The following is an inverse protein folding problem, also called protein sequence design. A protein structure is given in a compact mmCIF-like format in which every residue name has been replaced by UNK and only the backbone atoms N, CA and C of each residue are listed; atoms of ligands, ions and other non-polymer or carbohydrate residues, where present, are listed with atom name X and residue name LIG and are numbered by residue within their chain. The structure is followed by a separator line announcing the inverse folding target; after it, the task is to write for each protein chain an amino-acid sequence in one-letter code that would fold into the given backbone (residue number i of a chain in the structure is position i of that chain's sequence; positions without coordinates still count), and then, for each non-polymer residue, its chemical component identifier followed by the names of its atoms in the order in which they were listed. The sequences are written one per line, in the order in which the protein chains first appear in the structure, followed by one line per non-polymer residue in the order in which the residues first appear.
data_IF_836558430364
#
_entry.id   IF_836558430364
#
_cell.length_a   1.000
_cell.length_b   1.000
_cell.length_c   1.000
_cell.angle_alpha   90.00
_cell.angle_beta   90.00
_cell.angle_gamma   90.00
#
_symmetry.space_group_name_H-M   'P 1'
#
loop_
_entity.id
_entity.type
_entity.pdbx_description
1 polymer ?
#
# COMPACT_ATOMS: atom_id res chain seq x y z
N UNK A 1 -18.64 15.19 17.10
CA UNK A 1 -19.53 14.26 15.91
C UNK A 1 -18.29 13.28 15.68
N UNK A 2 -18.66 11.63 15.88
CA UNK A 2 -17.77 10.53 16.00
C UNK A 2 -17.82 10.42 14.26
N UNK A 3 -17.27 10.96 13.52
CA UNK A 3 -16.70 10.52 12.26
C UNK A 3 -16.95 8.52 12.21
N UNK A 4 -17.27 7.74 12.06
CA UNK A 4 -17.28 6.58 11.76
C UNK A 4 -16.59 6.53 10.51
N UNK A 5 -15.38 5.82 11.18
CA UNK A 5 -14.33 5.27 10.22
C UNK A 5 -15.19 4.11 9.03
N UNK A 6 -15.11 4.36 7.68
CA UNK A 6 -16.00 3.10 7.22
C UNK A 6 -15.29 1.69 7.20
N UNK A 7 -16.17 0.73 7.28
CA UNK A 7 -15.37 -0.71 7.99
C UNK A 7 -14.77 -1.15 5.89
N UNK A 8 -13.79 -1.82 6.30
CA UNK A 8 -12.95 -1.79 4.98
C UNK A 8 -13.65 -3.25 4.67
N UNK A 9 -14.08 -3.34 3.73
CA UNK A 9 -14.18 -5.11 3.25
C UNK A 9 -13.38 -5.89 3.39
N UNK A 10 -13.56 -7.17 3.94
CA UNK A 10 -12.20 -7.93 4.28
C UNK A 10 -12.44 -8.67 2.50
N UNK A 11 -10.67 -9.70 2.50
CA UNK A 11 -10.77 -10.13 1.38
C UNK A 11 -11.10 -11.37 1.89
N UNK A 12 -11.95 -12.31 0.78
CA UNK A 12 -12.72 -13.66 1.20
C UNK A 12 -11.62 -14.98 1.24
N UNK A 13 -10.15 -14.92 0.62
CA UNK A 13 -8.98 -15.68 1.02
C UNK A 13 -8.65 -15.51 2.46
N UNK A 14 -7.45 -16.85 2.60
CA UNK A 14 -7.07 -16.46 3.84
C UNK A 14 -5.49 -15.79 3.47
N UNK A 15 -4.84 -14.95 4.53
CA UNK A 15 -3.99 -14.77 4.23
C UNK A 15 -3.01 -15.30 5.02
N UNK A 16 -2.04 -15.98 4.04
CA UNK A 16 -0.74 -16.87 4.76
C UNK A 16 -0.49 -16.85 6.28
N UNK A 17 -0.34 -17.56 7.16
CA UNK A 17 -0.37 -17.36 8.76
C UNK A 17 1.77 -17.34 8.48
N UNK A 18 2.12 -18.03 7.69
CA UNK A 18 3.86 -17.50 7.29
C UNK A 18 4.16 -16.50 7.45
N UNK A 19 3.45 -15.55 5.94
CA UNK A 19 3.26 -14.47 5.91
C UNK A 19 3.18 -12.82 7.29
N UNK A 20 1.96 -13.35 7.55
CA UNK A 20 1.50 -12.70 9.17
C UNK A 20 2.57 -12.73 10.13
N UNK A 21 3.29 -13.65 10.52
CA UNK A 21 4.01 -14.15 11.66
C UNK A 21 5.84 -13.83 11.05
N UNK A 22 5.83 -13.70 9.76
CA UNK A 22 6.92 -13.11 8.96
C UNK A 22 7.06 -11.37 9.21
N UNK A 23 5.88 -11.06 8.67
CA UNK A 23 5.72 -9.42 9.01
C UNK A 23 5.67 -8.44 10.62
N UNK A 24 5.00 -9.67 11.81
CA UNK A 24 5.06 -9.45 12.83
C UNK A 24 6.16 -9.62 13.51
N UNK A 25 7.44 -10.21 13.32
CA UNK A 25 8.74 -10.61 13.73
C UNK A 25 9.71 -9.67 13.09
N UNK A 26 9.60 -8.67 11.93
CA UNK A 26 10.22 -7.89 11.15
C UNK A 26 9.82 -6.09 11.86
N UNK A 27 8.25 -6.28 12.62
CA UNK A 27 7.92 -5.05 13.03
C UNK A 27 8.57 -4.92 14.55
N UNK A 28 8.20 -6.21 15.27
CA UNK A 28 8.80 -6.34 16.69
C UNK A 28 10.58 -6.35 16.83
N UNK A 29 11.31 -6.43 16.22
CA UNK A 29 12.69 -5.89 15.77
C UNK A 29 13.11 -4.70 16.31
N UNK A 30 12.41 -4.18 16.38
CA UNK A 30 12.49 -2.44 16.83
C UNK A 30 13.43 -1.29 15.66
N UNK A 31 13.40 -0.19 16.06
CA UNK A 31 14.93 0.41 15.17
C UNK A 31 14.31 1.66 14.28
N UNK A 32 14.71 2.46 13.69
CA UNK A 32 13.51 3.56 13.51
C UNK A 32 12.83 2.96 11.99
N UNK A 33 11.69 3.82 11.83
CA UNK A 33 10.99 3.22 10.77
C UNK A 33 11.57 2.60 9.04
N UNK A 34 12.54 3.32 8.68
CA UNK A 34 13.04 2.88 7.34
C UNK A 34 13.51 1.57 7.74
N UNK A 35 14.35 0.78 8.77
CA UNK A 35 15.03 -0.01 9.14
C UNK A 35 13.79 -1.26 9.14
N UNK A 36 12.44 -0.87 9.50
CA UNK A 36 11.22 -1.86 10.08
C UNK A 36 10.57 -1.97 8.28
N UNK A 37 10.75 -0.97 7.65
CA UNK A 37 10.28 -0.91 6.33
C UNK A 37 11.16 -2.05 5.65
N UNK A 38 12.39 -1.83 5.64
CA UNK A 38 13.59 -3.00 5.21
C UNK A 38 13.36 -4.04 5.35
N UNK A 39 12.89 -4.45 6.87
CA UNK A 39 12.82 -5.72 7.21
C UNK A 39 11.47 -6.44 7.18
N UNK A 40 10.24 -5.60 6.51
CA UNK A 40 9.18 -5.73 6.18
C UNK A 40 9.18 -6.34 4.92
N UNK A 41 9.77 -5.39 3.92
CA UNK A 41 10.29 -6.29 2.20
C UNK A 41 10.97 -7.01 2.44
N UNK A 42 12.26 -7.79 3.36
CA UNK A 42 12.59 -8.79 3.33
C UNK A 42 11.77 -10.15 3.36
N UNK A 43 10.90 -9.82 4.25
CA UNK A 43 9.51 -10.65 5.00
C UNK A 43 8.60 -10.77 3.74
N UNK A 44 8.06 -9.90 3.02
CA UNK A 44 7.23 -9.94 1.93
C UNK A 44 8.34 -11.12 0.85
N UNK A 45 9.38 -10.72 0.75
CA UNK A 45 9.82 -11.64 -0.25
C UNK A 45 9.86 -13.01 -0.35
N UNK A 46 8.74 -14.06 -1.02
CA UNK A 46 8.96 -15.27 -1.48
C UNK A 46 7.97 -15.59 -0.38
N UNK A 47 6.98 -14.47 -0.28
CA UNK A 47 5.77 -15.13 1.08
C UNK A 47 4.45 -14.68 0.52
N UNK A 48 4.62 -13.91 -0.94
CA UNK A 48 3.04 -13.34 -1.07
C UNK A 48 2.30 -14.22 -1.38
N UNK A 49 0.74 -13.83 -1.27
CA UNK A 49 0.10 -14.28 -1.34
C UNK A 49 -0.36 -14.86 -2.42
N UNK A 50 -1.25 -15.68 -2.81
CA UNK A 50 -1.05 -16.42 -4.13
C UNK A 50 -2.68 -15.38 -4.87
N UNK A 51 -3.27 -16.21 -6.13
CA UNK A 51 -4.19 -15.70 -6.58
C UNK A 51 -5.41 -15.78 -5.74
N UNK A 52 -5.97 -16.85 -5.12
CA UNK A 52 -6.90 -17.23 -4.15
C UNK A 52 -7.32 -16.12 -3.26
N UNK A 53 -6.50 -14.93 -3.35
CA UNK A 53 -6.48 -14.33 -1.86
C UNK A 53 -7.87 -13.31 -1.97
N UNK A 54 -8.33 -12.57 -3.28
CA UNK A 54 -9.65 -12.35 -3.64
C UNK A 54 -10.66 -13.12 -4.20
N UNK A 55 -11.91 -12.66 -4.33
CA UNK A 55 -12.50 -13.29 -4.89
C UNK A 55 -12.86 -12.96 -6.23
N UNK A 56 -13.65 -13.74 -7.52
CA UNK A 56 -13.74 -12.78 -9.00
C UNK A 56 -14.52 -11.54 -8.62
N UNK A 57 -15.88 -11.59 -7.51
CA UNK A 57 -16.31 -10.33 -7.96
C UNK A 57 -15.45 -9.18 -7.06
N UNK A 58 -14.44 -9.38 -6.18
CA UNK A 58 -13.46 -8.66 -5.58
C UNK A 58 -12.79 -8.04 -6.60
N UNK A 59 -11.60 -8.61 -7.39
CA UNK A 59 -11.11 -8.93 -8.73
C UNK A 59 -11.61 -7.98 -9.64
N UNK A 60 -13.36 -7.18 -9.71
CA UNK A 60 -14.33 -6.95 -10.62
C UNK A 60 -13.38 -5.42 -10.76
N UNK A 61 -13.21 -4.74 -9.77
CA UNK A 61 -12.66 -3.77 -8.91
C UNK A 61 -14.08 -2.83 -9.36
N UNK A 62 -13.93 -1.07 -9.03
CA UNK A 62 -14.86 -0.21 -9.36
C UNK A 62 -14.92 0.60 -9.99
N UNK A 63 -15.84 0.90 -10.93
CA UNK A 63 -15.10 2.10 -12.15
C UNK A 63 -15.17 3.51 -11.07
N UNK A 64 -15.90 3.52 -10.35
CA UNK A 64 -15.37 4.97 -9.21
C UNK A 64 -14.44 5.30 -8.62
N UNK A 65 -13.26 3.96 -8.27
CA UNK A 65 -12.07 4.49 -8.05
C UNK A 65 -11.41 2.81 -7.67
N UNK A 66 -10.32 3.01 -7.67
CA UNK A 66 -9.84 1.46 -7.03
C UNK A 66 -10.40 1.47 -5.49
N UNK A 67 -10.49 -0.03 -4.85
CA UNK A 67 -11.29 -0.53 -3.61
C UNK A 67 -9.80 -1.24 -3.11
N UNK A 68 -10.23 -1.04 -1.91
CA UNK A 68 -8.88 -1.13 -0.93
C UNK A 68 -9.61 -2.58 -0.21
N UNK A 69 -9.14 -2.91 0.15
CA UNK A 69 -9.92 -4.78 0.69
C UNK A 69 -9.05 -5.42 2.34
N UNK A 70 -9.07 -5.44 3.23
CA UNK A 70 -8.55 -5.70 4.44
C UNK A 70 -8.18 -7.08 4.54
N UNK A 71 -6.69 -7.28 4.13
CA UNK A 71 -6.40 -8.69 5.06
C UNK A 71 -6.02 -8.75 6.38
N UNK A 72 -5.16 -8.30 7.08
CA UNK A 72 -5.18 -8.49 8.17
C UNK A 72 -5.20 -6.87 9.14
N UNK A 73 -5.70 -6.74 10.53
CA UNK A 73 -4.77 -6.36 11.14
C UNK A 73 -4.45 -6.81 12.22
N UNK A 74 -3.26 -6.27 13.27
CA UNK A 74 -2.38 -7.18 14.35
C UNK A 74 -3.10 -6.34 15.27
N UNK A 75 -3.33 -7.26 16.43
CA UNK A 75 -4.71 -6.88 17.39
C UNK A 75 -3.51 -6.06 18.16
N UNK A 76 -2.53 -5.41 18.56
CA UNK A 76 -2.06 -4.50 18.85
C UNK A 76 -1.55 -3.03 18.34
N UNK A 77 -2.37 -3.65 17.01
CA UNK A 77 -1.89 -2.17 16.42
C UNK A 77 -0.94 -1.53 15.45
N UNK A 78 0.13 -2.54 15.66
CA UNK A 78 1.41 -2.43 15.54
C UNK A 78 1.52 -2.54 13.75
N UNK A 79 0.85 -2.93 12.68
CA UNK A 79 0.33 -3.27 11.64
C UNK A 79 -0.62 -3.22 10.86
N UNK A 80 -0.63 -3.32 9.74
CA UNK A 80 -2.04 -4.07 8.92
C UNK A 80 -1.98 -4.03 7.55
N UNK A 81 -2.44 -5.02 6.76
CA UNK A 81 -2.03 -5.48 5.29
C UNK A 81 -3.68 -5.12 5.22
N UNK A 82 -3.22 -4.48 4.08
CA UNK A 82 -4.49 -4.93 2.70
C UNK A 82 -3.78 -4.89 1.36
N UNK A 83 -5.24 -5.04 0.49
CA UNK A 83 -4.64 -5.11 -0.93
C UNK A 83 -5.73 -3.85 -1.51
N UNK A 84 -5.51 -3.30 -2.41
CA UNK A 84 -5.74 -2.83 -3.08
C UNK A 84 -5.97 -3.25 -4.64
N UNK A 85 -6.77 -3.36 -5.30
CA UNK A 85 -7.50 -3.38 -6.62
C UNK A 85 -7.99 -2.32 -7.37
N UNK A 86 -7.06 -2.14 -8.72
CA UNK A 86 -6.88 -0.80 -9.46
C UNK A 86 -7.60 -1.28 -11.11
N UNK A 87 -8.45 -0.66 -11.58
CA UNK A 87 -8.94 -1.03 -12.62
C UNK A 87 -7.85 0.35 -13.60
N UNK A 88 -7.58 0.11 -15.10
CA UNK A 88 -6.51 0.77 -15.89
C UNK A 88 -7.14 2.01 -16.08
N UNK A 89 -6.33 3.05 -15.56
CA UNK A 89 -6.31 4.46 -15.51
C UNK A 89 -6.13 4.93 -14.17
N UNK A 90 -7.15 4.09 -13.06
CA UNK A 90 -6.92 4.54 -11.96
C UNK A 90 -5.49 4.83 -11.06
N UNK A 91 -5.76 6.03 -10.41
CA UNK A 91 -4.37 6.31 -9.56
C UNK A 91 -4.33 6.48 -8.39
N UNK A 92 -3.67 7.01 -7.51
CA UNK A 92 -3.72 8.01 -6.06
C UNK A 92 -3.28 9.10 -6.26
N UNK A 93 -4.00 10.42 -5.20
CA UNK A 93 -3.65 11.47 -5.31
C UNK A 93 -2.30 11.47 -5.16
N UNK A 94 -1.34 12.88 -5.35
CA UNK A 94 -0.06 12.91 -4.64
C UNK A 94 0.14 12.79 -3.12
N UNK A 95 0.54 11.93 -2.77
CA UNK A 95 0.74 12.23 -1.22
C UNK A 95 1.74 11.59 -0.59
N UNK A 96 1.53 11.72 1.27
CA UNK A 96 3.22 11.23 1.74
C UNK A 96 2.28 10.37 3.13
N UNK A 97 2.71 9.62 4.00
CA UNK A 97 2.15 8.53 5.13
C UNK A 97 2.61 9.05 6.30
N UNK A 98 0.91 9.09 6.89
CA UNK A 98 1.26 8.65 8.40
C UNK A 98 2.41 7.85 9.64
N UNK A 99 2.83 6.87 8.25
CA UNK A 99 3.88 5.74 8.95
C UNK A 99 4.55 5.87 7.69
N UNK A 100 5.59 4.27 7.85
CA UNK A 100 6.04 3.15 7.01
C UNK A 100 4.81 2.56 6.60
N UNK A 101 5.47 2.41 4.79
CA UNK A 101 4.57 1.53 4.27
C UNK A 101 5.58 0.69 3.12
N UNK A 102 5.07 -0.74 3.00
CA UNK A 102 5.30 -1.71 2.46
C UNK A 102 4.61 -1.91 1.31
N UNK A 103 5.13 -2.17 -0.21
CA UNK A 103 4.12 -2.62 -1.42
C UNK A 103 4.80 -3.95 -1.91
N UNK A 104 3.47 -4.36 -1.97
CA UNK A 104 3.91 -5.91 -3.20
C UNK A 104 2.72 -5.74 -4.06
N UNK A 105 3.18 -6.11 -6.03
CA UNK A 105 2.57 -6.19 -6.84
C UNK A 105 1.95 -7.42 -6.55
N UNK A 106 0.93 -8.25 -6.67
CA UNK A 106 0.30 -9.64 -6.65
C UNK A 106 -0.25 -9.84 -8.18
N UNK A 107 -0.57 -8.66 -8.83
CA UNK A 107 -1.11 -9.01 -10.25
C UNK A 107 -0.95 -7.20 -11.08
N UNK A 108 -0.48 -7.81 -12.79
CA UNK A 108 -0.37 -6.20 -13.19
C UNK A 108 0.88 -5.68 -13.03
N UNK A 109 1.00 -4.46 -13.58
CA UNK A 109 2.36 -3.68 -13.29
C UNK A 109 1.63 -2.72 -12.61
N UNK A 110 2.03 -2.21 -11.27
CA UNK A 110 2.06 -0.36 -11.03
C UNK A 110 2.96 0.65 -11.34
N UNK A 111 2.43 1.84 -11.70
CA UNK A 111 3.56 2.92 -11.87
C UNK A 111 3.69 3.63 -10.92
N UNK A 112 4.70 3.89 -10.71
CA UNK A 112 4.86 5.08 -9.37
C UNK A 112 5.94 5.96 -9.91
N UNK A 113 5.10 7.53 -9.44
CA UNK A 113 5.89 8.26 -9.33
C UNK A 113 6.26 9.12 -7.99
N UNK A 114 7.81 9.73 -7.63
CA UNK A 114 7.95 10.08 -6.85
C UNK A 114 8.77 11.06 -6.72
N UNK A 115 8.43 11.89 -5.46
CA UNK A 115 8.08 13.37 -5.70
C UNK A 115 9.34 13.92 -4.77
N UNK A 116 9.76 15.22 -5.48
CA UNK A 116 10.68 15.98 -4.17
C UNK A 116 9.96 17.22 -4.36
N UNK A 117 9.37 18.07 -3.17
CA UNK A 117 8.45 19.36 -2.69
C UNK A 117 9.85 20.27 -2.64
N UNK A 118 9.52 21.49 -3.44
CA UNK A 118 10.31 22.58 -3.89
C UNK A 118 9.56 23.90 -4.03
N UNK A 119 9.34 24.21 -2.76
CA UNK A 119 8.75 25.82 -2.63
C UNK A 119 6.93 25.09 -3.00
N UNK A 120 6.79 25.89 -4.01
CA UNK A 120 5.65 26.17 -4.40
C UNK A 120 4.91 24.62 -5.51
N UNK A 121 5.88 23.75 -5.90
CA UNK A 121 5.52 22.91 -6.77
C UNK A 121 6.44 21.44 -6.18
N UNK A 122 6.59 20.37 -7.18
CA UNK A 122 6.41 19.63 -6.71
C UNK A 122 7.82 18.86 -8.00
N UNK A 123 8.50 18.48 -7.81
CA UNK A 123 9.94 17.82 -8.90
C UNK A 123 9.23 16.27 -8.85
N UNK A 124 9.13 15.75 -10.21
CA UNK A 124 9.51 14.13 -10.05
C UNK A 124 11.08 14.05 -9.89
N UNK A 125 11.62 12.99 -9.26
CA UNK A 125 12.62 12.69 -8.95
C UNK A 125 13.05 11.39 -9.46
N UNK A 126 11.89 10.54 -9.51
CA UNK A 126 12.14 9.16 -9.95
C UNK A 126 10.54 8.80 -10.54
N UNK A 127 10.84 7.51 -11.01
CA UNK A 127 9.86 7.04 -11.76
C UNK A 127 10.02 4.99 -11.72
N UNK A 128 9.38 4.68 -11.65
CA UNK A 128 9.28 3.36 -11.19
C UNK A 128 8.25 2.44 -12.21
N UNK A 129 8.51 1.30 -12.83
CA UNK A 129 7.37 0.48 -12.92
C UNK A 129 7.33 -0.85 -12.10
N UNK A 130 6.81 -1.29 -11.65
CA UNK A 130 6.66 -2.42 -10.67
C UNK A 130 6.22 -4.06 -11.19
N UNK A 131 6.12 -4.34 -11.70
CA UNK A 131 5.60 -5.66 -12.05
C UNK A 131 5.54 -6.30 -11.16
N UNK A 132 4.71 -7.90 -11.43
CA UNK A 132 4.61 -9.01 -10.41
C UNK A 132 5.85 -9.18 -9.97
N UNK A 133 5.34 -9.10 -8.30
CA UNK A 133 6.67 -10.01 -7.47
C UNK A 133 7.40 -8.60 -6.61
N UNK A 134 7.37 -7.67 -7.42
CA UNK A 134 8.11 -5.88 -7.49
C UNK A 134 7.27 -5.91 -5.59
N UNK A 135 8.59 -5.83 -4.76
CA UNK A 135 8.33 -5.17 -3.39
C UNK A 135 9.04 -4.42 -3.05
N UNK A 136 8.78 -3.58 -2.27
CA UNK A 136 9.46 -2.01 -2.38
C UNK A 136 8.85 -1.26 -0.62
N UNK A 137 9.84 -0.61 0.15
CA UNK A 137 8.94 -0.02 1.20
C UNK A 137 10.00 0.90 1.35
N UNK A 138 9.17 1.90 2.35
CA UNK A 138 9.59 3.21 2.20
C UNK A 138 9.04 3.93 3.69
N UNK A 139 10.18 5.32 4.62
CA UNK A 139 9.30 6.02 5.38
C UNK A 139 9.27 7.20 5.34
N UNK A 140 8.21 7.90 6.00
CA UNK A 140 8.38 9.72 6.49
C UNK A 140 9.61 9.91 6.85
N UNK A 141 9.95 10.99 6.69
CA UNK A 141 9.79 12.01 5.23
C UNK A 141 10.47 11.59 4.35
N UNK A 142 10.23 12.13 2.76
CA UNK A 142 10.43 11.92 1.84
C UNK A 142 10.00 10.72 0.56
N UNK A 143 8.55 10.57 1.35
CA UNK A 143 7.58 9.82 0.92
C UNK A 143 6.69 10.12 -0.10
N UNK A 144 6.67 11.19 -0.79
CA UNK A 144 5.63 11.74 -1.59
C UNK A 144 5.53 11.01 -3.27
N UNK A 145 4.50 10.58 -2.77
CA UNK A 145 4.26 9.60 -4.31
C UNK A 145 3.05 9.48 -5.03
N UNK A 146 2.98 8.83 -6.12
CA UNK A 146 1.41 8.83 -6.81
C UNK A 146 1.84 7.52 -7.35
N UNK A 147 0.70 6.42 -6.88
CA UNK A 147 0.56 4.75 -7.72
C UNK A 147 -0.68 5.26 -9.03
N UNK A 148 -0.30 4.62 -10.29
CA UNK A 148 -1.19 4.53 -10.84
C UNK A 148 -0.76 2.98 -11.97
N UNK A 149 -2.67 2.22 -12.11
CA UNK A 149 -2.46 1.41 -13.04
C UNK A 149 -2.20 2.13 -14.10
N UNK A 150 -1.36 2.04 -15.08
CA UNK A 150 -1.03 2.19 -16.75
C UNK A 150 -1.56 1.62 -17.55
N UNK A 151 -1.65 -0.01 -17.26
CA UNK A 151 -1.85 -1.25 -17.68
C UNK A 151 -2.94 -0.94 -18.20
N UNK A 152 -3.36 -1.71 -19.14
CA UNK A 152 -4.57 -2.52 -19.86
C UNK A 152 -5.48 -3.71 -19.50
N UNK A 153 -5.47 -3.83 -18.11
CA UNK A 153 -5.97 -5.23 -17.37
C UNK A 153 -5.38 -4.46 -15.53
N UNK A 154 -6.39 -5.29 -14.84
CA UNK A 154 -6.77 -5.08 -13.52
C UNK A 154 -5.14 -5.01 -13.04
N UNK A 155 -4.48 -4.59 -12.21
CA UNK A 155 -3.35 -4.64 -11.22
C UNK A 155 -3.99 -5.06 -9.76
N UNK A 156 -3.32 -5.36 -8.99
CA UNK A 156 -3.63 -5.94 -8.09
C UNK A 156 -2.45 -5.49 -6.85
N UNK A 157 -2.25 -5.06 -5.74
CA UNK A 157 -1.02 -5.03 -5.28
C UNK A 157 -1.37 -4.83 -3.55
N UNK A 158 -0.69 -5.17 -2.47
CA UNK A 158 -0.75 -5.11 -1.21
C UNK A 158 0.14 -4.49 -0.70
N UNK A 159 -0.39 -3.42 0.31
CA UNK A 159 -0.05 -2.55 1.40
C UNK A 159 0.39 -3.57 2.92
N UNK A 160 1.06 -2.75 3.60
CA UNK A 160 1.79 -3.18 4.80
C UNK A 160 1.79 -1.80 5.51
N UNK A 161 0.97 -1.48 6.29
CA UNK A 161 1.60 -0.25 6.90
C UNK A 161 1.44 -0.29 8.58
N UNK A 162 2.02 0.86 8.88
CA UNK A 162 2.77 0.72 10.22
C UNK A 162 1.82 1.37 11.06
N UNK A 163 0.57 0.85 11.11
CA UNK A 163 -0.56 1.33 11.74
C UNK A 163 -1.50 0.58 11.68
N UNK A 164 -2.71 0.48 12.37
CA UNK A 164 -4.21 -0.27 12.32
C UNK A 164 -4.77 0.75 11.89
N UNK A 165 -4.89 0.21 10.23
CA UNK A 165 -5.94 1.41 8.91
C UNK A 165 -7.30 1.07 9.53
N UNK A 166 -7.77 0.44 10.16
CA UNK A 166 -9.50 0.50 10.85
C UNK A 166 -9.43 1.33 11.68
N UNK A 167 -8.43 1.76 12.49
CA UNK A 167 -8.42 3.11 13.13
C UNK A 167 -8.25 4.33 12.86
N UNK A 168 -7.97 4.43 12.00
CA UNK A 168 -6.82 5.83 10.84
C UNK A 168 -7.91 6.48 9.88
N UNK A 169 -8.54 4.65 9.33
CA UNK A 169 -9.44 5.12 8.42
C UNK A 169 -8.05 5.27 6.57
N UNK A 170 -7.17 6.20 6.81
CA UNK A 170 -6.37 5.98 6.08
C UNK A 170 -4.49 6.15 6.09
N UNK A 171 -3.78 5.78 5.83
CA UNK A 171 -3.09 6.33 5.79
C UNK A 171 -1.84 7.45 5.17
N UNK A 172 -3.05 7.98 4.42
CA UNK A 172 -2.49 9.47 3.97
C UNK A 172 -2.63 10.19 4.81
N UNK A 173 -1.38 10.91 5.16
CA UNK A 173 -1.02 12.31 5.80
C UNK A 173 -1.42 13.29 5.30
N UNK A 174 -0.87 13.84 4.17
CA UNK A 174 -1.28 14.87 3.90
C UNK A 174 -1.80 14.75 2.15
N UNK A 175 -2.37 15.08 1.07
CA UNK A 175 -2.39 15.39 -0.19
C UNK A 175 -2.06 16.43 -0.96
N UNK A 176 -1.30 16.20 -2.16
CA UNK A 176 -0.46 17.29 -2.44
C UNK A 176 -1.39 17.74 -3.87
N UNK A 177 -1.77 19.40 -3.49
CA UNK A 177 -2.56 19.93 -5.05
C UNK A 177 -1.59 20.98 -5.65
N UNK A 178 0.02 20.87 -5.41
CA UNK A 178 0.81 21.19 -5.87
C UNK A 178 1.31 21.44 -7.84
N UNK A 179 1.77 21.93 -8.34
CA UNK A 179 1.53 22.21 -9.61
C UNK A 179 3.14 20.87 -9.60
N UNK A 180 2.98 20.45 -10.61
CA UNK A 180 4.21 19.05 -10.83
C UNK A 180 5.21 20.07 -11.98
N UNK A 181 6.68 20.02 -11.52
CA UNK A 181 6.81 20.94 -12.86
C UNK A 181 8.61 20.21 -13.07
#
# INVERSE_FOLDING_TARGET
MSSSVAELPRVTGACPELLKAAVRRAVRSGGSWQETADRVVAALHGRLPGPGLLSPGQLAGDPGGYQTHLVHAEPDGSFSIVVMVWLPGQQTPIHDHLTWCCTAVLQGTEYEEVYALRGDHLEVVKRNANPVGSVSGFAPPGDIHRVTNIGDSVAVSMHVYGTDITRVGSSVRRVYELPVR
#
